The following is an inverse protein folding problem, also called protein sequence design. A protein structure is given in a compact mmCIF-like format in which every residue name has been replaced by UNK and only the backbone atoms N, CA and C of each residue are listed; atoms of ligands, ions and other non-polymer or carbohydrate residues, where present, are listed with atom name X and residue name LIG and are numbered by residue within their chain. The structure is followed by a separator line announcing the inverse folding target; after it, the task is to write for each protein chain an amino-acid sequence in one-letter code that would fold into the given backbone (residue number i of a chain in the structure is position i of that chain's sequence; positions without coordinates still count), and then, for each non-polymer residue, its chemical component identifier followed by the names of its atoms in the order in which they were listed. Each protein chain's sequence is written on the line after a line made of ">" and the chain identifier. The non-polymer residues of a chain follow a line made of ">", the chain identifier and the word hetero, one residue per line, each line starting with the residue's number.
data_IF_850937395019
#
_entry.id   IF_850937395019
#
_cell.length_a   1.000
_cell.length_b   1.000
_cell.length_c   1.000
_cell.angle_alpha   90.00
_cell.angle_beta   90.00
_cell.angle_gamma   90.00
#
_symmetry.space_group_name_H-M   'P 1'
#
loop_
_entity.id
_entity.type
_entity.pdbx_description
1 polymer ?
#
# COMPACT_ATOMS: atom_id res chain seq x y z
N UNK A 1 -4.27 -4.22 1.71
CA UNK A 1 -3.28 -3.80 2.80
C UNK A 1 -3.34 -2.58 1.72
N UNK A 2 -2.98 -1.40 2.43
CA UNK A 2 -2.39 -0.34 1.34
C UNK A 2 -1.25 -0.33 1.27
N UNK A 3 -0.63 0.68 0.45
CA UNK A 3 0.73 0.78 -0.06
C UNK A 3 1.52 0.93 1.20
N UNK A 4 0.84 1.88 2.27
CA UNK A 4 2.28 2.37 3.33
C UNK A 4 2.05 1.03 4.23
N UNK A 5 1.19 0.10 4.61
CA UNK A 5 0.93 -0.82 5.50
C UNK A 5 1.78 -1.57 5.13
N UNK A 6 1.80 -2.22 3.44
CA UNK A 6 3.15 -3.27 2.93
C UNK A 6 4.43 -2.43 3.02
N UNK A 7 4.51 -1.74 2.95
CA UNK A 7 5.82 -0.61 3.12
C UNK A 7 6.41 -1.19 4.80
N UNK A 8 5.27 -0.71 5.54
CA UNK A 8 6.02 -0.51 6.98
C UNK A 8 6.12 -2.51 7.43
N UNK A 9 5.36 -3.17 6.96
CA UNK A 9 5.21 -4.12 6.94
C UNK A 9 7.30 -5.21 6.63
N UNK A 10 7.19 -4.47 5.45
CA UNK A 10 8.90 -4.97 4.37
C UNK A 10 9.83 -4.41 5.08
N UNK A 11 9.39 -3.27 6.10
CA UNK A 11 10.78 -2.48 6.36
C UNK A 11 10.56 -2.26 7.88
N UNK A 12 9.99 -3.55 8.49
CA UNK A 12 10.05 -3.96 10.13
C UNK A 12 9.52 -2.83 10.69
N UNK A 13 8.82 -1.59 10.15
CA UNK A 13 8.41 -0.69 10.72
C UNK A 13 7.02 -0.67 11.61
N UNK A 14 7.08 -0.75 13.09
CA UNK A 14 6.35 -0.58 14.06
C UNK A 14 5.27 0.90 13.75
N UNK A 15 3.83 1.05 14.47
CA UNK A 15 3.45 2.16 14.29
C UNK A 15 3.80 2.89 15.72
N UNK A 16 4.34 2.06 16.46
CA UNK A 16 4.96 2.57 17.54
C UNK A 16 6.37 3.33 17.03
N UNK A 17 7.28 2.59 16.55
CA UNK A 17 8.13 3.14 16.08
C UNK A 17 8.41 4.25 15.27
N UNK A 18 7.31 4.22 14.21
CA UNK A 18 7.28 5.69 13.48
C UNK A 18 6.56 6.72 14.30
N UNK A 19 5.76 6.13 14.95
CA UNK A 19 4.72 7.69 15.80
C UNK A 19 6.32 8.43 17.08
N UNK A 20 6.85 7.50 17.61
CA UNK A 20 8.17 7.81 18.56
C UNK A 20 9.14 8.64 17.07
N UNK A 21 9.51 8.41 16.35
CA UNK A 21 10.53 9.04 15.65
C UNK A 21 9.90 10.52 14.83
N UNK A 22 8.93 10.29 14.06
CA UNK A 22 7.84 11.16 13.31
C UNK A 22 7.60 12.24 14.12
N UNK A 23 7.09 11.91 15.38
CA UNK A 23 5.92 12.80 16.57
C UNK A 23 4.20 12.45 15.89
N UNK A 24 4.42 11.93 15.08
CA UNK A 24 2.72 11.95 14.35
C UNK A 24 2.13 10.86 15.83
N UNK A 25 0.52 11.30 15.97
CA UNK A 25 0.08 10.51 16.88
C UNK A 25 -0.39 8.96 16.24
N UNK A 26 -0.58 8.18 17.35
CA UNK A 26 -0.89 7.10 16.37
C UNK A 26 -1.88 6.85 16.16
N UNK A 27 -3.01 7.58 16.08
CA UNK A 27 -4.20 7.49 15.54
C UNK A 27 -4.48 8.09 13.94
N UNK A 28 -3.13 9.13 13.87
CA UNK A 28 -2.98 9.72 12.14
C UNK A 28 -2.40 8.99 11.82
N UNK A 29 -1.21 8.37 12.20
CA UNK A 29 -0.56 6.65 11.11
C UNK A 29 -1.56 5.58 11.22
N UNK A 30 -2.36 5.39 11.61
CA UNK A 30 -3.66 4.36 11.37
C UNK A 30 -4.61 4.73 10.92
N UNK A 31 -4.79 6.45 10.87
CA UNK A 31 -5.52 6.65 9.39
C UNK A 31 -4.53 6.89 8.32
N UNK A 32 -3.82 6.64 8.60
CA UNK A 32 -2.61 7.15 7.17
C UNK A 32 -2.29 5.34 6.32
N UNK A 33 -2.47 4.74 7.13
CA UNK A 33 -2.80 2.86 6.90
C UNK A 33 -3.72 3.08 6.18
N UNK A 34 -5.03 3.32 6.00
CA UNK A 34 -5.92 3.29 5.48
C UNK A 34 -6.41 3.92 4.08
N UNK A 35 -5.71 4.61 3.63
CA UNK A 35 -5.85 5.87 2.79
C UNK A 35 -4.67 5.23 1.76
N UNK A 36 -5.14 5.15 0.30
CA UNK A 36 -4.62 5.33 -0.49
C UNK A 36 -3.40 6.93 -0.95
N UNK A 37 -2.81 6.05 -1.71
CA UNK A 37 -1.53 7.46 -1.59
C UNK A 37 -1.89 9.22 -1.89
N UNK A 38 -3.00 9.40 -2.95
CA UNK A 38 -4.09 10.27 -3.17
C UNK A 38 -4.58 10.88 -1.90
N UNK A 39 -5.18 10.15 -0.50
CA UNK A 39 -6.01 10.44 0.03
C UNK A 39 -4.53 10.98 1.51
N UNK A 40 -3.25 10.61 1.12
CA UNK A 40 -2.58 10.43 2.52
C UNK A 40 -1.78 12.14 1.85
N UNK A 41 -1.77 13.02 3.28
CA UNK A 41 -0.87 14.50 2.78
C UNK A 41 0.04 14.30 3.32
N UNK A 42 1.00 15.33 2.16
CA UNK A 42 2.45 15.77 1.78
C UNK A 42 3.26 15.84 3.52
N UNK A 43 2.66 16.77 4.46
CA UNK A 43 3.06 16.60 5.58
C UNK A 43 3.19 15.16 6.64
N UNK A 44 2.52 13.62 6.28
CA UNK A 44 1.85 12.47 6.54
C UNK A 44 3.53 11.86 5.99
N UNK A 45 3.63 12.40 4.86
CA UNK A 45 4.56 11.67 4.37
C UNK A 45 6.23 11.70 4.63
N UNK A 46 6.19 13.18 4.39
CA UNK A 46 7.33 13.91 5.11
C UNK A 46 8.08 13.53 6.94
N UNK A 47 6.96 13.29 7.78
CA UNK A 47 7.05 12.39 9.13
C UNK A 47 7.51 11.10 8.66
N UNK A 48 6.79 10.42 7.82
CA UNK A 48 7.55 8.97 7.72
C UNK A 48 8.51 8.98 7.08
N UNK A 49 8.84 9.61 6.05
CA UNK A 49 9.91 9.36 5.22
C UNK A 49 10.95 10.01 6.43
N UNK A 50 11.18 10.65 7.19
CA UNK A 50 12.22 11.12 8.58
C UNK A 50 12.33 9.55 9.38
N UNK A 51 11.39 9.01 9.67
CA UNK A 51 11.79 7.56 10.19
C UNK A 51 12.48 6.61 9.15
N UNK A 52 12.53 6.64 8.29
CA UNK A 52 13.48 5.83 7.42
C UNK A 52 14.07 6.49 6.85
N UNK A 53 14.74 8.16 7.17
CA UNK A 53 16.43 8.53 6.92
C UNK A 53 15.86 8.39 5.40
N UNK A 54 14.93 8.58 4.53
CA UNK A 54 14.26 8.78 3.01
C UNK A 54 14.10 9.97 2.98
N UNK A 55 14.27 10.45 1.93
CA UNK A 55 13.56 11.43 1.46
C UNK A 55 11.76 11.97 1.22
N UNK A 56 11.12 12.64 0.87
CA UNK A 56 9.83 12.10 1.25
C UNK A 56 9.23 11.49 -0.57
N UNK A 57 10.25 11.87 -1.50
CA UNK A 57 10.48 11.61 -2.85
C UNK A 57 10.69 9.90 -3.01
N UNK A 58 11.54 9.74 -2.53
CA UNK A 58 12.21 8.31 -2.71
C UNK A 58 11.01 7.42 -2.01
N UNK A 59 10.61 8.10 -0.89
CA UNK A 59 9.56 6.86 0.07
C UNK A 59 8.05 7.06 -1.13
N UNK A 60 8.16 7.92 -1.81
CA UNK A 60 6.84 8.16 -2.15
C UNK A 60 7.02 7.48 -3.90
N UNK A 61 8.02 7.48 -4.15
CA UNK A 61 8.03 6.45 -5.41
C UNK A 61 8.00 5.29 -5.01
N UNK A 62 9.04 5.08 -3.82
CA UNK A 62 8.83 2.94 -3.61
C UNK A 62 7.28 2.60 -3.05
N UNK A 63 6.44 3.87 -2.92
CA UNK A 63 4.89 3.42 -2.57
C UNK A 63 4.11 3.51 -3.54
N UNK A 64 4.27 4.03 -4.43
CA UNK A 64 3.91 4.26 -6.20
C UNK A 64 4.03 2.68 -6.57
N UNK A 65 5.16 2.35 -6.82
CA UNK A 65 5.31 0.80 -6.88
C UNK A 65 4.94 -0.08 -6.43
N UNK A 66 4.79 -0.11 -4.97
CA UNK A 66 4.03 -0.93 -3.95
C UNK A 66 2.12 -0.87 -4.44
N UNK A 67 1.67 -0.07 -4.97
CA UNK A 67 0.02 0.62 -5.26
C UNK A 67 -0.12 -0.07 -6.64
N UNK A 68 1.30 0.32 -7.29
CA UNK A 68 0.68 -0.24 -8.56
C UNK A 68 0.51 -1.61 -8.36
N UNK A 69 1.66 -2.77 -7.56
CA UNK A 69 1.76 -3.93 -7.74
C UNK A 69 -0.03 -4.67 -6.89
N UNK A 70 -0.23 -3.69 -5.94
CA UNK A 70 -1.36 -4.31 -5.06
C UNK A 70 -2.64 -4.43 -6.55
N UNK A 71 -2.21 -3.46 -7.14
CA UNK A 71 -3.41 -3.44 -8.36
C UNK A 71 -3.38 -4.01 -9.31
N UNK A 72 -2.60 -4.65 -9.39
CA UNK A 72 -1.76 -5.30 -10.48
C UNK A 72 -2.36 -6.76 -10.10
N UNK A 73 -1.86 -6.94 -8.49
CA UNK A 73 -2.59 -8.41 -8.26
C UNK A 73 -3.92 -8.86 -8.15
N UNK A 74 -4.85 -7.41 -7.81
CA UNK A 74 -6.29 -7.13 -7.57
C UNK A 74 -6.88 -7.61 -8.89
N UNK A 75 -6.23 -7.67 -10.02
CA UNK A 75 -6.83 -7.61 -11.59
C UNK A 75 -6.60 -8.90 -11.68
N UNK A 76 -5.17 -9.31 -11.37
CA UNK A 76 -5.26 -10.88 -11.85
C UNK A 76 -6.38 -11.55 -10.85
N UNK A 77 -6.58 -11.43 -9.68
CA UNK A 77 -7.12 -12.30 -9.09
C UNK A 77 -8.58 -12.57 -9.56
N UNK A 78 -9.13 -10.81 -9.47
CA UNK A 78 -10.75 -10.80 -10.54
C UNK A 78 -10.45 -11.58 -12.03
N UNK A 79 -9.53 -11.57 -12.55
CA UNK A 79 -9.26 -12.38 -13.81
C UNK A 79 -9.89 -13.73 -13.99
N UNK A 80 -8.47 -14.05 -12.61
CA UNK A 80 -8.58 -15.95 -12.51
C UNK A 80 -10.25 -16.33 -12.03
N UNK A 81 -11.17 -15.54 -11.04
CA UNK A 81 -12.20 -15.72 -10.58
C UNK A 81 -13.18 -15.65 -11.95
N UNK A 82 -13.06 -14.67 -12.69
CA UNK A 82 -13.96 -14.95 -13.56
C UNK A 82 -13.92 -15.54 -14.59
N UNK A 83 -12.71 -16.25 -14.81
CA UNK A 83 -12.56 -17.80 -16.14
C UNK A 83 -12.44 -18.64 -15.21
N UNK A 84 -12.95 -19.01 -14.03
CA UNK A 84 -13.51 -19.94 -13.04
C UNK A 84 -15.04 -19.77 -13.11
N UNK A 85 -15.80 -19.02 -13.08
CA UNK A 85 -16.68 -18.86 -13.49
C UNK A 85 -17.70 -18.97 -14.70
N UNK A 86 -16.60 -18.91 -15.77
CA UNK A 86 -17.23 -18.65 -17.33
C UNK A 86 -17.08 -20.61 -16.87
N UNK A 87 -16.03 -21.19 -17.14
CA UNK A 87 -15.99 -22.67 -16.77
C UNK A 87 -16.68 -23.40 -16.36
N UNK A 88 -17.46 -22.68 -14.58
CA UNK A 88 -18.53 -23.94 -14.52
C UNK A 88 -20.05 -23.28 -15.66
N UNK A 89 -20.22 -21.81 -15.69
CA UNK A 89 -21.03 -21.82 -17.32
C UNK A 89 -20.66 -22.31 -18.28
N UNK A 90 -20.25 -23.60 -18.55
CA UNK A 90 -20.02 -24.14 -19.70
C UNK A 90 -19.22 -23.29 -20.49
N UNK A 91 -18.46 -22.16 -20.49
CA UNK A 91 -17.94 -21.60 -21.62
C UNK A 91 -16.38 -22.37 -21.94
N UNK A 92 -15.95 -22.16 -23.05
CA UNK A 92 -14.66 -22.29 -23.25
C UNK A 92 -13.57 -21.14 -23.13
N UNK A 93 -12.98 -21.12 -22.53
CA UNK A 93 -11.61 -19.81 -22.38
C UNK A 93 -10.47 -20.01 -23.83
N UNK A 94 -10.19 -19.62 -24.47
CA UNK A 94 -9.34 -19.33 -25.47
C UNK A 94 -7.92 -18.08 -25.67
N UNK A 95 -7.07 -18.55 -25.02
CA UNK A 95 -5.90 -17.50 -24.88
C UNK A 95 -5.50 -16.72 -25.45
#
# INVERSE_FOLDING_TARGET
>A
MTALEVYAARSGLTMYRISKISGLPPSTIKNAFKKTLGQTTIRTLQAIAKTVQASPGELLDELLEIEETIVRQELNDINELIKQQLIVLGYTIVD
#
